data_IF_946116079384
#
_entry.id   IF_946116079384
#
_cell.length_a   1.000
_cell.length_b   1.000
_cell.length_c   1.000
_cell.angle_alpha   90.00
_cell.angle_beta   90.00
_cell.angle_gamma   90.00
#
_symmetry.space_group_name_H-M   'P 1'
#
loop_
_entity.id
_entity.type
_entity.pdbx_description
1 polymer ?
#
# COMPACT_ATOMS: atom_id res chain seq x y z
N UNK A 1 54.76 32.06 20.88
CA UNK A 1 55.50 31.81 19.09
C UNK A 1 55.01 30.05 18.90
N UNK A 2 54.62 29.90 18.22
CA UNK A 2 54.38 28.62 17.54
C UNK A 2 53.61 27.13 18.32
N UNK A 3 52.62 27.28 18.16
CA UNK A 3 51.64 26.29 16.99
C UNK A 3 52.52 24.74 16.74
N UNK A 4 51.48 23.83 16.76
CA UNK A 4 51.00 22.99 16.02
C UNK A 4 50.44 21.55 16.88
N UNK A 5 49.38 21.38 16.43
CA UNK A 5 48.08 19.87 16.37
C UNK A 5 48.14 19.44 16.75
N UNK A 6 47.33 18.94 17.74
CA UNK A 6 46.27 18.00 18.25
C UNK A 6 46.76 16.51 18.04
N UNK A 7 47.38 15.74 19.24
CA UNK A 7 46.58 14.39 19.46
C UNK A 7 46.61 13.38 18.32
N UNK A 8 47.56 12.44 18.99
CA UNK A 8 47.85 10.43 18.72
C UNK A 8 46.53 10.00 18.90
N UNK A 9 45.58 10.22 18.41
CA UNK A 9 44.68 8.54 18.08
C UNK A 9 43.96 7.95 17.22
N UNK A 10 44.03 6.89 16.62
CA UNK A 10 43.31 7.03 15.14
C UNK A 10 41.50 6.20 15.71
N UNK A 11 41.29 6.75 16.27
CA UNK A 11 40.01 6.65 16.61
C UNK A 11 38.88 6.93 15.98
N UNK A 12 38.53 6.57 14.76
CA UNK A 12 37.37 7.04 13.87
C UNK A 12 36.51 6.78 14.39
N UNK A 13 35.80 8.25 14.62
CA UNK A 13 34.51 8.18 15.60
C UNK A 13 33.35 8.25 14.39
N UNK A 14 33.26 6.93 14.18
CA UNK A 14 31.97 6.45 13.16
C UNK A 14 31.30 6.43 14.33
N UNK A 15 29.75 7.26 13.84
CA UNK A 15 28.93 7.02 14.97
C UNK A 15 28.92 5.41 14.57
N UNK A 16 28.34 4.79 15.61
CA UNK A 16 27.65 3.09 15.78
C UNK A 16 25.95 4.40 15.71
N UNK A 17 25.38 4.52 14.62
CA UNK A 17 24.30 4.79 14.69
C UNK A 17 23.79 3.31 14.04
N UNK A 18 23.70 2.39 14.59
CA UNK A 18 22.96 1.31 14.10
C UNK A 18 21.64 2.17 13.06
N UNK A 19 21.63 2.50 12.26
CA UNK A 19 20.54 3.09 11.65
C UNK A 19 19.56 1.58 11.90
N UNK A 20 18.67 1.74 12.90
CA UNK A 20 17.57 1.16 13.29
C UNK A 20 16.30 0.97 11.72
N UNK A 21 16.53 -0.17 10.68
CA UNK A 21 16.50 -0.36 9.54
C UNK A 21 14.92 -0.79 9.74
N UNK A 22 14.03 -0.12 10.25
CA UNK A 22 12.47 -0.95 9.67
C UNK A 22 12.31 -0.53 8.01
N UNK A 23 11.88 -1.52 7.49
CA UNK A 23 11.57 -2.07 6.05
C UNK A 23 10.55 -2.75 6.18
N UNK A 24 9.80 -2.61 5.06
CA UNK A 24 8.68 -3.26 4.76
C UNK A 24 8.91 -4.12 3.91
N UNK A 25 8.57 -5.50 3.77
CA UNK A 25 8.90 -6.50 2.71
C UNK A 25 7.98 -5.96 1.64
N UNK A 26 8.32 -6.44 0.38
CA UNK A 26 7.41 -6.57 -0.67
C UNK A 26 6.14 -7.16 0.00
N UNK A 27 5.19 -6.57 -0.97
CA UNK A 27 3.78 -7.13 -0.96
C UNK A 27 3.66 -8.26 -1.45
N UNK A 28 2.34 -9.02 -0.79
CA UNK A 28 2.01 -9.96 -1.45
C UNK A 28 1.37 -10.18 -2.62
N UNK A 29 1.33 -11.04 -3.08
CA UNK A 29 0.07 -11.04 -4.39
C UNK A 29 -1.10 -10.82 -3.60
N UNK A 30 -2.00 -10.58 -4.47
CA UNK A 30 -3.49 -10.11 -3.78
C UNK A 30 -4.44 -11.16 -3.98
N UNK A 31 -5.34 -11.14 -2.42
CA UNK A 31 -6.37 -12.64 -2.70
C UNK A 31 -7.10 -12.33 -4.01
N UNK A 32 -7.44 -13.57 -3.70
CA UNK A 32 -8.87 -13.18 -4.97
C UNK A 32 -9.79 -12.79 -4.82
N UNK A 33 -10.84 -12.17 -5.81
CA UNK A 33 -11.93 -11.28 -5.66
C UNK A 33 -12.92 -11.91 -5.11
N UNK A 34 -13.36 -11.33 -3.47
CA UNK A 34 -14.72 -12.04 -3.30
C UNK A 34 -15.97 -12.16 -4.38
N UNK A 35 -15.96 -11.37 -5.78
CA UNK A 35 -16.92 -10.97 -6.49
C UNK A 35 -16.41 -11.44 -8.20
N UNK A 36 -17.19 -11.29 -9.01
CA UNK A 36 -16.70 -11.55 -10.33
C UNK A 36 -17.15 -10.36 -11.19
N UNK A 37 -17.66 -9.43 -10.77
CA UNK A 37 -18.15 -7.75 -11.31
C UNK A 37 -18.86 -6.89 -11.15
N UNK A 38 -18.96 -5.91 -11.27
CA UNK A 38 -20.07 -4.58 -11.08
C UNK A 38 -19.13 -3.53 -9.93
N UNK A 39 -17.61 -4.20 -9.64
CA UNK A 39 -17.21 -3.78 -8.60
C UNK A 39 -17.70 -4.12 -7.29
N UNK A 40 -18.37 -5.27 -7.51
CA UNK A 40 -18.89 -5.95 -5.80
C UNK A 40 -18.24 -6.68 -5.09
N UNK A 41 -17.15 -6.69 -5.52
CA UNK A 41 -15.85 -7.71 -4.96
C UNK A 41 -14.63 -6.52 -4.24
N UNK A 42 -14.24 -7.21 -3.28
CA UNK A 42 -12.64 -6.45 -2.90
C UNK A 42 -11.62 -7.84 -3.13
N UNK A 43 -10.66 -7.21 -2.85
CA UNK A 43 -9.38 -8.26 -2.98
C UNK A 43 -8.30 -7.61 -1.65
N UNK A 44 -8.01 -8.50 -1.26
CA UNK A 44 -6.91 -7.77 0.10
C UNK A 44 -5.40 -8.50 -0.40
N UNK A 45 -4.22 -7.86 -0.04
CA UNK A 45 -3.03 -8.28 -0.01
C UNK A 45 -2.38 -7.25 1.29
N UNK A 46 -1.30 -7.72 1.94
CA UNK A 46 -0.46 -7.63 2.71
C UNK A 46 1.24 -7.85 2.67
N UNK A 47 1.79 -7.00 3.92
CA UNK A 47 3.20 -6.88 3.58
C UNK A 47 3.81 -6.90 5.42
N UNK A 48 4.55 -7.67 5.27
CA UNK A 48 5.57 -7.58 6.54
C UNK A 48 6.16 -6.56 6.60
N UNK A 49 6.45 -6.16 7.97
CA UNK A 49 7.53 -5.22 8.39
C UNK A 49 8.15 -6.26 8.91
N UNK A 50 9.75 -5.80 8.44
CA UNK A 50 11.00 -6.36 9.17
C UNK A 50 11.20 -5.34 10.23
N UNK A 51 11.67 -5.67 11.38
CA UNK A 51 11.89 -4.71 12.08
C UNK A 51 13.10 -5.59 13.46
N UNK A 52 14.51 -5.19 13.32
CA UNK A 52 15.51 -5.86 14.08
C UNK A 52 15.24 -5.58 15.76
N UNK A 53 14.57 -4.67 15.84
CA UNK A 53 14.13 -4.27 17.90
C UNK A 53 12.52 -3.92 17.81
N UNK A 54 12.19 -4.36 19.04
CA UNK A 54 10.61 -4.19 19.34
C UNK A 54 10.27 -2.73 19.60
N UNK A 55 11.37 -2.14 19.13
CA UNK A 55 11.24 -0.12 19.52
C UNK A 55 10.86 0.27 17.85
N UNK A 56 11.24 -0.34 16.62
CA UNK A 56 10.94 0.05 15.76
C UNK A 56 9.82 -0.91 14.87
N UNK A 57 9.19 0.52 14.23
CA UNK A 57 7.78 0.26 13.51
C UNK A 57 7.82 0.88 12.48
N UNK A 58 7.43 -0.32 10.99
CA UNK A 58 7.47 0.58 9.87
C UNK A 58 6.11 1.74 9.51
N UNK A 59 6.26 2.63 9.02
CA UNK A 59 5.18 3.82 8.61
C UNK A 59 4.02 3.08 7.85
N UNK A 60 2.76 3.11 8.37
CA UNK A 60 1.50 2.91 7.21
C UNK A 60 1.12 1.78 7.62
N UNK A 61 0.04 0.86 6.69
CA UNK A 61 -0.44 -0.01 7.23
C UNK A 61 -0.10 -1.23 6.56
N UNK A 62 0.00 -2.56 7.16
CA UNK A 62 0.46 -3.49 6.90
C UNK A 62 -0.21 -4.70 6.03
N UNK A 63 -1.79 -4.13 6.06
CA UNK A 63 -2.37 -4.17 4.69
C UNK A 63 -3.42 -3.40 4.33
N UNK A 64 -3.73 -3.82 3.20
CA UNK A 64 -4.21 -3.02 1.54
C UNK A 64 -5.17 -3.65 1.22
N UNK A 65 -6.41 -3.45 1.16
CA UNK A 65 -7.70 -3.63 0.66
C UNK A 65 -8.71 -2.47 -0.44
N UNK A 66 -8.39 -3.33 -1.82
CA UNK A 66 -9.04 -2.75 -3.01
C UNK A 66 -10.11 -3.67 -3.72
N UNK A 67 -11.05 -2.87 -4.67
CA UNK A 67 -12.03 -3.16 -5.13
C UNK A 67 -11.83 -3.86 -6.55
N UNK A 68 -12.46 -4.56 -6.92
CA UNK A 68 -11.95 -5.36 -8.02
C UNK A 68 -13.20 -5.95 -8.91
N UNK A 69 -12.25 -6.26 -10.35
CA UNK A 69 -13.53 -7.11 -11.27
C UNK A 69 -14.75 -5.86 -11.56
N UNK A 70 -13.48 -4.90 -12.19
CA UNK A 70 -14.89 -3.19 -12.25
C UNK A 70 -15.55 -3.59 -13.66
N UNK A 71 -15.79 -4.63 -14.22
CA UNK A 71 -16.32 -4.69 -15.20
C UNK A 71 -17.95 -4.97 -15.05
N UNK A 72 -18.90 -4.40 -15.82
CA UNK A 72 -20.12 -4.25 -15.55
C UNK A 72 -21.08 -5.77 -15.03
N UNK A 73 -21.78 -5.94 -14.42
CA UNK A 73 -22.69 -7.59 -13.99
C UNK A 73 -24.08 -7.03 -15.11
N UNK A 74 -24.15 -8.15 -15.16
CA UNK A 74 -25.49 -8.23 -16.26
C UNK A 74 -26.70 -9.14 -14.99
N UNK A 75 -27.62 -8.47 -15.50
CA UNK A 75 -28.91 -9.27 -15.19
C UNK A 75 -29.12 -10.56 -14.71
N UNK A 76 -29.28 -11.14 -13.36
CA UNK A 76 -29.93 -10.45 -13.23
C UNK A 76 -29.68 -9.29 -11.58
N UNK A 77 -28.24 -9.54 -11.59
CA UNK A 77 -27.60 -8.93 -10.64
C UNK A 77 -27.60 -6.73 -10.84
N UNK A 78 -27.75 -6.48 -9.70
CA UNK A 78 -26.66 -4.62 -10.10
C UNK A 78 -25.53 -4.93 -11.05
N UNK A 79 -26.04 -3.91 -12.09
CA UNK A 79 -24.78 -3.51 -12.76
C UNK A 79 -23.42 -3.00 -12.53
N UNK A 80 -23.93 -2.45 -11.35
CA UNK A 80 -22.46 -1.95 -10.43
C UNK A 80 -22.74 -1.95 -8.83
N UNK A 81 -21.96 -2.25 -7.86
CA UNK A 81 -22.25 -2.20 -6.73
C UNK A 81 -21.08 -0.64 -5.67
N UNK A 82 -21.46 -0.87 -4.83
CA UNK A 82 -21.31 0.79 -4.29
C UNK A 82 -21.51 1.74 -4.60
N UNK A 83 -21.03 2.95 -4.15
CA UNK A 83 -21.36 4.47 -4.61
C UNK A 83 -20.54 4.36 -6.05
N UNK A 84 -20.62 3.10 -6.61
CA UNK A 84 -20.25 3.37 -8.39
C UNK A 84 -20.73 3.70 -9.72
N UNK A 85 -20.68 4.23 -10.52
CA UNK A 85 -21.15 4.11 -11.64
C UNK A 85 -21.03 3.58 -12.72
N UNK A 86 -21.74 3.68 -13.94
CA UNK A 86 -21.10 2.66 -14.92
C UNK A 86 -20.52 4.30 -16.09
N UNK A 87 -19.45 3.84 -16.25
CA UNK A 87 -18.35 4.51 -16.84
C UNK A 87 -17.76 3.64 -18.14
N UNK A 88 -17.06 4.76 -19.30
CA UNK A 88 -16.18 3.94 -20.61
C UNK A 88 -15.09 4.16 -20.20
N UNK A 89 -14.03 3.18 -19.73
CA UNK A 89 -12.63 2.93 -19.90
C UNK A 89 -12.09 2.22 -21.11
N UNK A 90 -11.43 2.28 -22.37
CA UNK A 90 -11.03 2.47 -23.28
C UNK A 90 -11.94 1.00 -24.03
N UNK A 91 -13.04 2.48 -24.06
CA UNK A 91 -14.13 1.72 -24.98
C UNK A 91 -15.31 0.50 -24.39
N UNK A 92 -14.71 0.13 -22.90
CA UNK A 92 -15.35 -1.18 -22.31
C UNK A 92 -16.25 0.14 -20.92
N UNK A 93 -17.40 -0.48 -20.54
CA UNK A 93 -18.63 -0.33 -19.95
C UNK A 93 -17.86 -0.47 -18.52
N UNK A 94 -17.26 -0.01 -17.55
CA UNK A 94 -16.81 -0.35 -16.01
C UNK A 94 -17.77 0.14 -14.75
N UNK A 95 -17.32 0.09 -13.71
CA UNK A 95 -17.86 0.43 -12.83
C UNK A 95 -17.13 1.43 -12.45
N UNK A 96 -16.45 2.19 -12.39
CA UNK A 96 -16.12 3.67 -11.14
C UNK A 96 -16.44 4.49 -10.42
N UNK A 97 -16.21 5.67 -9.77
CA UNK A 97 -17.01 6.30 -9.02
C UNK A 97 -17.09 7.64 -10.05
N UNK A 98 -18.39 7.95 -9.78
CA UNK A 98 -18.83 9.15 -10.69
C UNK A 98 -18.32 10.36 -10.71
N UNK A 99 -17.22 11.11 -9.67
CA UNK A 99 -16.51 12.26 -9.90
C UNK A 99 -14.98 12.05 -9.56
N UNK A 100 -14.56 10.85 -10.22
CA UNK A 100 -12.96 10.27 -10.48
C UNK A 100 -12.26 10.62 -8.77
N UNK A 101 -13.74 10.25 -7.99
CA UNK A 101 -13.09 9.82 -6.00
C UNK A 101 -12.30 8.54 -6.62
N UNK A 102 -11.61 8.64 -5.42
CA UNK A 102 -10.79 6.91 -5.14
C UNK A 102 -11.73 6.02 -4.57
N UNK A 103 -11.83 5.29 -4.91
CA UNK A 103 -12.65 4.24 -4.72
C UNK A 103 -11.90 3.73 -3.02
N UNK A 104 -12.09 4.12 -1.80
CA UNK A 104 -11.65 4.17 -0.70
C UNK A 104 -12.22 2.28 -0.32
N UNK A 105 -11.98 1.79 0.29
CA UNK A 105 -12.84 0.90 0.87
C UNK A 105 -12.92 1.33 2.28
N UNK A 106 -14.41 0.88 2.60
CA UNK A 106 -14.57 1.83 4.26
C UNK A 106 -13.95 1.55 5.56
N UNK A 107 -12.79 1.06 5.38
CA UNK A 107 -12.44 0.13 6.36
C UNK A 107 -10.41 0.68 6.52
N UNK A 108 -10.26 1.51 5.90
CA UNK A 108 -9.23 2.06 5.54
C UNK A 108 -9.09 2.92 7.13
#
# INVERSE_FOLDING_TARGET
MRSFIATLILVQMLPLGETQSCSWLSWSSWSDCTDSCGSCGIHIRSRTCLSSDDKCQCEGSGTQIDYCNLEVCLHPRPTCCFDTTVTVREGKFVCAPANGGVLVPLFS
#
